data_IF_852605891706
#
_entry.id   IF_852605891706
#
_cell.length_a   1.000
_cell.length_b   1.000
_cell.length_c   1.000
_cell.angle_alpha   90.00
_cell.angle_beta   90.00
_cell.angle_gamma   90.00
#
_symmetry.space_group_name_H-M   'P 1'
#
loop_
_entity.id
_entity.type
_entity.pdbx_description
1 polymer ?
#
# COMPACT_ATOMS: atom_id res chain seq x y z
N UNK A 1 -10.38 7.35 4.79
CA UNK A 1 -9.47 6.29 3.64
C UNK A 1 -8.48 5.75 4.70
N UNK A 2 -8.58 3.87 4.22
CA UNK A 2 -7.50 3.10 5.01
C UNK A 2 -6.74 2.98 4.17
N UNK A 3 -5.69 4.23 4.14
CA UNK A 3 -4.30 3.61 3.10
C UNK A 3 -3.49 3.31 4.47
N UNK A 4 -3.03 1.69 4.22
CA UNK A 4 -2.26 0.96 5.24
C UNK A 4 -2.10 -0.45 4.43
N UNK A 5 -0.78 -0.94 4.83
CA UNK A 5 -0.55 -2.20 4.60
C UNK A 5 -1.63 -3.32 5.31
N UNK A 6 -1.53 -4.26 4.20
CA UNK A 6 -2.85 -5.87 4.88
C UNK A 6 -1.27 -7.03 4.44
N UNK A 7 -1.43 -8.03 5.16
CA UNK A 7 -1.30 -9.36 4.15
C UNK A 7 -2.21 -9.97 4.28
N UNK A 8 -2.76 -10.66 3.53
CA UNK A 8 -4.20 -11.61 2.97
C UNK A 8 -3.82 -13.00 2.80
N UNK A 9 -4.48 -14.10 2.93
CA UNK A 9 -4.38 -15.60 2.19
C UNK A 9 -5.55 -16.15 1.74
N UNK A 10 -5.49 -17.02 1.02
CA UNK A 10 -6.70 -17.65 0.65
C UNK A 10 -7.38 -18.32 1.61
N UNK A 11 -9.29 -18.41 1.63
CA UNK A 11 -9.57 -18.93 2.62
C UNK A 11 -9.62 -19.94 2.55
N UNK A 12 -8.87 -21.14 1.49
CA UNK A 12 -8.51 -22.42 1.93
C UNK A 12 -7.03 -22.78 2.77
N UNK A 13 -6.71 -21.45 2.82
CA UNK A 13 -5.53 -21.75 3.82
C UNK A 13 -5.73 -22.35 4.87
N UNK A 14 -5.06 -22.97 5.39
CA UNK A 14 -4.73 -23.27 7.06
C UNK A 14 -4.28 -22.26 8.14
N UNK A 15 -3.58 -20.96 7.26
CA UNK A 15 -2.47 -20.27 7.40
C UNK A 15 -3.67 -19.07 8.88
N UNK A 16 -3.47 -18.86 9.36
CA UNK A 16 -4.02 -17.51 10.41
C UNK A 16 -3.73 -16.94 10.86
N UNK A 17 -1.84 -17.04 10.81
CA UNK A 17 -1.34 -16.15 12.12
C UNK A 17 0.15 -15.65 10.73
N UNK A 18 0.72 -14.69 11.10
CA UNK A 18 1.99 -14.14 10.25
C UNK A 18 3.03 -15.79 11.05
N UNK A 19 3.40 -15.65 11.62
CA UNK A 19 4.23 -16.49 12.28
C UNK A 19 3.87 -17.77 11.19
N UNK A 20 2.93 -18.22 11.06
CA UNK A 20 2.44 -19.59 9.75
C UNK A 20 2.94 -18.96 8.39
N UNK A 21 3.59 -17.89 8.05
CA UNK A 21 4.57 -17.68 6.49
C UNK A 21 5.50 -17.99 6.59
N UNK A 22 6.20 -18.93 7.76
CA UNK A 22 7.68 -19.48 7.47
C UNK A 22 7.75 -20.54 6.59
N UNK A 23 8.42 -20.11 6.03
CA UNK A 23 9.04 -21.40 4.39
C UNK A 23 8.00 -21.13 3.55
N UNK A 24 6.95 -19.94 3.45
CA UNK A 24 5.79 -19.85 2.40
C UNK A 24 6.01 -18.91 1.24
N UNK A 25 5.21 -18.67 0.49
CA UNK A 25 5.59 -17.65 -0.98
C UNK A 25 4.72 -16.44 -0.49
N UNK A 26 5.24 -15.48 -0.22
CA UNK A 26 4.27 -14.29 -0.61
C UNK A 26 4.69 -13.04 -1.38
N UNK A 27 3.54 -13.11 -2.59
CA UNK A 27 3.62 -12.04 -2.94
C UNK A 27 4.05 -10.24 -2.70
N UNK A 28 4.67 -9.73 -3.09
CA UNK A 28 4.42 -8.43 -2.92
C UNK A 28 4.23 -7.64 -4.21
N UNK A 29 4.55 -5.83 -4.28
CA UNK A 29 4.43 -5.00 -4.75
C UNK A 29 6.40 -5.07 -5.38
N UNK A 30 6.69 -4.16 -5.32
CA UNK A 30 8.21 -3.97 -5.99
C UNK A 30 8.78 -3.27 -4.47
N UNK A 31 10.25 -3.29 -4.74
CA UNK A 31 11.76 -2.84 -3.82
C UNK A 31 10.87 -1.38 -3.60
N UNK A 32 10.70 -0.68 -2.51
CA UNK A 32 10.74 0.26 -2.15
C UNK A 32 9.45 1.19 -1.74
N UNK A 33 8.34 0.25 -1.97
CA UNK A 33 6.66 0.59 -1.66
C UNK A 33 6.53 0.56 -0.91
N UNK A 34 5.94 1.50 -0.10
CA UNK A 34 5.60 1.63 1.17
C UNK A 34 4.79 0.89 1.76
N UNK A 35 3.43 0.91 0.99
CA UNK A 35 2.12 0.10 1.41
C UNK A 35 2.33 -1.67 1.22
N UNK A 36 3.19 -1.78 -0.27
CA UNK A 36 3.27 -2.91 -1.25
C UNK A 36 4.49 -3.61 -0.82
N UNK A 37 5.29 -3.33 0.12
CA UNK A 37 7.00 -3.93 0.17
C UNK A 37 7.32 -3.78 1.85
N UNK A 38 7.49 -2.41 2.38
CA UNK A 38 7.96 -2.26 3.54
C UNK A 38 6.94 -2.52 4.20
N UNK A 39 6.14 -1.86 4.58
CA UNK A 39 5.07 -2.57 5.24
C UNK A 39 5.03 -3.95 5.74
N UNK A 40 4.60 -4.88 4.25
CA UNK A 40 4.69 -6.22 4.71
C UNK A 40 5.66 -6.84 5.64
N UNK A 41 6.74 -6.30 4.68
CA UNK A 41 8.18 -6.65 5.69
C UNK A 41 8.38 -6.28 7.04
N UNK A 42 7.80 -4.96 7.25
CA UNK A 42 7.81 -4.74 8.90
C UNK A 42 6.60 -5.78 9.58
N UNK A 43 5.72 -5.69 9.23
CA UNK A 43 4.95 -6.58 9.98
C UNK A 43 5.28 -8.56 10.46
N UNK A 44 6.28 -8.97 9.02
CA UNK A 44 7.05 -9.30 8.80
C UNK A 44 7.59 -9.62 10.42
N UNK A 45 8.29 -8.76 9.88
CA UNK A 45 9.70 -8.74 11.39
C UNK A 45 9.24 -8.44 12.48
N UNK A 46 8.16 -7.88 12.74
CA UNK A 46 7.49 -7.60 14.06
C UNK A 46 6.85 -8.67 14.16
N UNK A 47 5.92 -10.01 13.58
CA UNK A 47 5.50 -10.91 13.68
C UNK A 47 7.36 -12.14 14.05
N UNK A 48 8.14 -12.37 14.14
CA UNK A 48 9.72 -12.63 14.77
C UNK A 48 10.28 -13.33 12.99
N UNK A 49 9.26 -12.89 12.09
CA UNK A 49 10.47 -13.90 10.82
C UNK A 49 11.31 -13.20 10.67
N UNK A 50 12.31 -13.73 9.54
CA UNK A 50 13.42 -12.68 8.79
C UNK A 50 12.94 -12.75 7.00
N UNK A 51 12.40 -11.47 6.53
CA UNK A 51 11.70 -11.80 5.74
C UNK A 51 13.14 -12.19 4.49
N UNK A 52 14.29 -12.18 5.11
CA UNK A 52 15.27 -12.62 4.18
C UNK A 52 15.67 -13.89 3.52
N UNK A 53 14.97 -14.79 4.82
CA UNK A 53 15.62 -16.40 5.33
C UNK A 53 14.07 -17.44 5.77
N UNK A 54 13.35 -16.67 6.20
CA UNK A 54 11.88 -17.47 6.44
C UNK A 54 10.93 -17.20 5.67
N UNK A 55 11.23 -16.51 4.81
CA UNK A 55 9.94 -16.63 3.74
C UNK A 55 10.54 -16.21 2.28
N UNK A 56 9.80 -16.92 1.62
CA UNK A 56 10.08 -16.49 -0.28
C UNK A 56 9.39 -15.31 -0.65
N UNK A 57 9.41 -13.98 -0.46
CA UNK A 57 9.23 -12.94 -1.44
C UNK A 57 8.93 -12.80 -2.89
N UNK A 58 8.07 -12.70 -3.45
CA UNK A 58 7.63 -12.60 -5.09
C UNK A 58 7.42 -11.27 -5.30
N UNK A 59 8.64 -10.42 -6.05
CA UNK A 59 7.64 -9.41 -6.56
C UNK A 59 6.96 -9.58 -7.56
N UNK A 60 5.57 -9.56 -7.64
CA UNK A 60 4.97 -9.48 -8.82
C UNK A 60 3.93 -8.76 -8.85
N UNK A 61 3.78 -7.31 -8.16
CA UNK A 61 3.11 -6.12 -8.72
C UNK A 61 1.63 -6.43 -8.42
N UNK A 62 1.07 -5.96 -9.56
CA UNK A 62 -0.45 -6.23 -9.83
C UNK A 62 -1.04 -7.54 -10.19
N UNK A 63 0.00 -8.22 -10.55
CA UNK A 63 -0.18 -10.28 -10.26
C UNK A 63 -0.53 -10.53 -9.09
N UNK A 64 -0.02 -10.06 -8.38
CA UNK A 64 -0.01 -10.94 -6.59
C UNK A 64 -0.89 -11.31 -6.03
N UNK A 65 -2.11 -10.33 -6.07
CA UNK A 65 -3.51 -11.15 -5.80
C UNK A 65 -4.13 -11.63 -6.65
N UNK A 66 -4.15 -11.69 -8.27
CA UNK A 66 -4.60 -13.36 -8.89
C UNK A 66 -3.53 -14.27 -8.94
N UNK A 67 -2.38 -13.97 -8.16
CA UNK A 67 -1.59 -15.61 -7.88
C UNK A 67 -2.23 -16.20 -6.65
N UNK A 68 -2.57 -14.95 -5.74
CA UNK A 68 -2.91 -15.45 -4.79
C UNK A 68 -4.46 -16.59 -4.83
N UNK A 69 -5.34 -16.17 -5.38
CA UNK A 69 -6.44 -16.83 -6.05
C UNK A 69 -6.43 -17.52 -6.61
N UNK A 70 -5.23 -18.05 -7.47
CA UNK A 70 -5.21 -19.17 -8.07
C UNK A 70 -4.25 -20.16 -7.44
N UNK A 71 -3.95 -19.96 -6.08
CA UNK A 71 -2.91 -20.71 -4.97
C UNK A 71 -1.61 -20.77 -5.61
N UNK A 72 -1.31 -19.68 -6.72
CA UNK A 72 0.52 -19.77 -7.02
C UNK A 72 0.98 -19.19 -5.76
N UNK A 73 1.07 -18.14 -5.33
CA UNK A 73 1.55 -18.00 -3.44
C UNK A 73 0.65 -18.65 -2.39
N UNK A 74 1.19 -18.01 -1.26
CA UNK A 74 0.31 -18.61 -0.11
C UNK A 74 -0.39 -17.42 0.66
N UNK A 75 0.66 -16.43 -0.17
CA UNK A 75 0.27 -15.23 0.70
C UNK A 75 0.56 -13.75 0.18
N UNK A 76 -0.43 -12.72 0.16
CA UNK A 76 -0.15 -11.63 -0.54
C UNK A 76 -0.28 -9.97 0.70
N UNK A 77 1.31 -9.62 -0.17
CA UNK A 77 0.93 -8.34 1.17
C UNK A 77 1.08 -7.16 0.01
N UNK A 78 0.40 -6.07 0.93
CA UNK A 78 -0.37 -5.05 -0.17
C UNK A 78 -0.80 -3.97 0.54
N UNK A 79 -1.47 -2.87 -0.54
CA UNK A 79 -2.13 -1.74 -0.05
C UNK A 79 -4.04 -2.34 0.33
N UNK A 80 -4.30 -2.01 1.69
CA UNK A 80 -5.48 -2.33 1.88
C UNK A 80 -6.32 -1.91 0.53
N UNK A 81 -6.32 -0.25 0.17
CA UNK A 81 -7.41 -0.19 -0.96
C UNK A 81 -7.13 -1.14 -2.25
N UNK A 82 -6.13 -1.55 -2.50
CA UNK A 82 -5.27 -2.23 -3.88
C UNK A 82 -6.33 -3.73 -3.43
N UNK A 83 -6.48 -3.83 -2.52
CA UNK A 83 -7.34 -5.11 -1.74
C UNK A 83 -8.64 -4.95 -2.03
N UNK A 84 -9.14 -3.83 -0.87
CA UNK A 84 -10.68 -3.77 -1.22
C UNK A 84 -11.35 -3.38 -3.16
N UNK A 85 -9.92 -2.78 -3.63
CA UNK A 85 -10.43 -2.55 -5.40
C UNK A 85 -10.66 -4.32 -6.25
N UNK A 86 -9.48 -5.08 -5.86
CA UNK A 86 -9.23 -6.41 -6.50
C UNK A 86 -10.61 -7.39 -6.09
N UNK A 87 -11.05 -7.30 -4.54
CA UNK A 87 -12.42 -7.77 -4.23
C UNK A 87 -13.56 -7.63 -4.72
N UNK A 88 -13.66 -6.40 -5.17
CA UNK A 88 -14.85 -5.57 -5.28
C UNK A 88 -14.97 -6.15 -7.08
N UNK A 89 -13.74 -5.62 -7.74
CA UNK A 89 -13.87 -6.07 -9.05
C UNK A 89 -14.03 -7.67 -9.51
N UNK A 90 -13.65 -8.02 -8.79
CA UNK A 90 -13.69 -10.30 -8.83
C UNK A 90 -14.85 -10.12 -8.38
N UNK A 91 -15.63 -9.81 -8.23
CA UNK A 91 -17.18 -10.16 -7.77
C UNK A 91 -17.14 -10.87 -5.83
N UNK A 92 -15.84 -10.61 -5.42
CA UNK A 92 -15.73 -11.39 -3.92
C UNK A 92 -15.81 -11.18 -2.98
N UNK A 93 -16.25 -11.95 -1.94
CA UNK A 93 -16.20 -11.40 -0.57
C UNK A 93 -14.80 -11.34 0.56
N UNK A 94 -14.77 -10.70 0.94
CA UNK A 94 -13.67 -10.10 2.10
C UNK A 94 -12.91 -11.86 2.47
N UNK A 95 -14.25 -12.98 2.77
CA UNK A 95 -14.26 -13.94 3.37
C UNK A 95 -13.38 -14.89 2.41
N UNK A 96 -13.45 -14.36 1.08
CA UNK A 96 -12.39 -15.12 -0.64
C UNK A 96 -10.65 -15.37 -0.07
N UNK A 97 -10.47 -14.15 0.68
CA UNK A 97 -9.11 -13.59 0.83
C UNK A 97 -8.67 -13.15 2.10
N UNK A 98 -9.28 -13.82 3.26
CA UNK A 98 -8.78 -13.39 4.68
C UNK A 98 -7.67 -12.08 4.80
N UNK A 99 -7.73 -11.27 5.40
CA UNK A 99 -7.00 -10.59 6.04
C UNK A 99 -6.26 -10.88 7.53
N UNK A 100 -5.14 -11.46 7.41
CA UNK A 100 -4.59 -11.80 8.32
C UNK A 100 -3.71 -10.55 9.67
N UNK A 101 -3.34 -9.82 8.68
CA UNK A 101 -2.36 -8.71 9.57
C UNK A 101 -2.68 -7.61 8.87
N UNK A 102 -3.31 -6.15 9.68
CA UNK A 102 -3.16 -4.83 8.97
C UNK A 102 -2.29 -4.43 9.94
N UNK A 103 -1.43 -3.60 9.41
CA UNK A 103 -0.26 -2.42 9.37
C UNK A 103 -1.28 -1.49 10.32
N UNK A 104 0.02 -0.20 11.00
CA UNK A 104 -1.08 1.00 11.20
C UNK A 104 -1.09 1.71 9.76
N UNK A 105 -1.88 3.03 10.37
CA UNK A 105 -2.11 3.95 8.68
C UNK A 105 -0.87 4.80 8.30
N UNK A 106 -0.94 4.70 7.00
CA UNK A 106 0.30 5.02 6.33
C UNK A 106 0.08 6.81 6.18
N UNK A 107 1.52 6.77 6.10
CA UNK A 107 0.77 8.82 5.49
C UNK A 107 1.21 8.73 3.88
N UNK A 108 -0.09 9.70 3.31
CA UNK A 108 -0.38 9.93 1.99
C UNK A 108 0.88 10.57 1.38
N UNK A 109 0.80 10.42 0.11
CA UNK A 109 1.79 11.20 -0.87
C UNK A 109 1.98 12.30 -0.59
N UNK A 110 3.09 13.31 -0.67
CA UNK A 110 3.42 14.80 -0.38
C UNK A 110 3.91 15.23 -1.72
N UNK A 111 3.48 16.70 -1.60
CA UNK A 111 4.75 17.59 -2.17
C UNK A 111 4.99 18.37 -1.35
N UNK A 112 6.80 18.05 -1.41
CA UNK A 112 7.60 18.47 -0.30
C UNK A 112 8.52 19.72 -1.54
N UNK A 113 8.83 20.41 -0.37
CA UNK A 113 9.66 21.52 -0.77
C UNK A 113 11.20 21.78 0.27
N UNK A 114 12.08 21.98 -0.79
CA UNK A 114 13.21 22.05 -0.34
C UNK A 114 13.60 23.32 0.75
N UNK A 115 13.98 22.92 1.94
CA UNK A 115 14.39 23.28 3.15
C UNK A 115 14.94 25.36 2.50
N UNK A 116 15.98 25.46 1.25
CA UNK A 116 16.72 26.07 0.63
C UNK A 116 15.72 27.02 -0.18
N UNK A 117 14.25 26.59 -0.73
CA UNK A 117 13.43 27.69 -1.36
C UNK A 117 13.17 28.62 -0.58
N UNK A 118 13.11 29.66 -1.24
CA UNK A 118 12.51 31.13 -1.14
C UNK A 118 11.25 30.72 -0.21
N UNK A 119 10.70 30.95 0.74
CA UNK A 119 9.08 30.89 1.76
C UNK A 119 8.39 31.66 1.14
N UNK A 120 8.50 32.49 0.55
CA UNK A 120 7.28 33.27 -0.56
C UNK A 120 7.18 32.90 -1.81
N UNK A 121 8.12 32.37 -2.18
CA UNK A 121 8.04 31.09 -3.46
C UNK A 121 7.36 29.93 -3.05
N UNK A 122 7.50 29.42 -2.02
CA UNK A 122 6.82 28.10 -1.50
C UNK A 122 5.51 28.41 -0.73
N UNK A 123 5.30 29.77 -0.12
CA UNK A 123 3.68 29.91 0.27
C UNK A 123 3.02 30.57 -1.61
N UNK A 124 3.86 30.68 -2.66
CA UNK A 124 2.96 30.71 -3.83
C UNK A 124 2.89 29.57 -4.79
N UNK A 125 3.72 28.73 -4.01
CA UNK A 125 3.43 27.49 -4.57
C UNK A 125 2.51 26.76 -4.10
N UNK A 126 2.52 26.53 -2.52
CA UNK A 126 1.14 26.05 -2.40
C UNK A 126 -0.04 26.74 -2.51
N UNK A 127 -0.51 27.99 -2.50
CA UNK A 127 -1.27 28.29 -2.68
C UNK A 127 -2.11 28.31 -4.28
N UNK A 128 -1.05 28.27 -5.34
CA UNK A 128 -1.30 27.66 -6.96
C UNK A 128 -2.03 26.00 -6.65
N UNK A 129 -1.46 25.59 -6.10
CA UNK A 129 -1.47 23.78 -5.91
C UNK A 129 -3.02 23.87 -5.25
N UNK A 130 -3.48 24.82 -4.18
CA UNK A 130 -4.64 24.47 -3.59
C UNK A 130 -5.72 25.42 -5.07
N UNK A 131 -5.17 26.04 -5.48
CA UNK A 131 -6.31 26.79 -6.11
C UNK A 131 -6.34 26.13 -7.41
N UNK A 132 -5.88 25.20 -7.78
CA UNK A 132 -5.73 24.31 -8.90
C UNK A 132 -6.17 23.01 -8.63
N UNK A 133 -6.04 22.49 -7.56
CA UNK A 133 -6.10 21.12 -6.95
C UNK A 133 -6.78 20.06 -7.79
N UNK A 134 -8.02 20.42 -8.49
CA UNK A 134 -8.92 19.81 -9.25
C UNK A 134 -8.35 19.01 -10.82
N UNK A 135 -7.44 19.75 -11.36
CA UNK A 135 -6.71 19.63 -12.36
C UNK A 135 -5.64 19.05 -11.93
N UNK A 136 -4.72 19.04 -10.73
CA UNK A 136 -3.72 18.05 -10.67
C UNK A 136 -3.99 16.84 -10.39
N UNK A 137 -5.38 16.90 -9.00
CA UNK A 137 -5.70 15.24 -8.83
C UNK A 137 -5.94 14.76 -9.84
N UNK A 138 -6.96 15.29 -11.32
CA UNK A 138 -7.05 14.70 -12.76
C UNK A 138 -6.19 14.48 -12.98
N UNK A 139 -5.04 15.01 -13.34
CA UNK A 139 -3.71 14.71 -13.88
C UNK A 139 -3.24 13.48 -13.25
N UNK A 140 -3.45 13.39 -12.41
CA UNK A 140 -2.73 12.82 -11.35
C UNK A 140 -3.33 11.55 -11.53
N UNK A 141 -4.50 11.06 -11.86
CA UNK A 141 -5.33 10.14 -11.47
C UNK A 141 -5.42 9.53 -12.72
N UNK A 142 -4.82 10.57 -14.11
CA UNK A 142 -4.81 9.66 -15.50
C UNK A 142 -3.66 8.91 -15.31
N UNK A 143 -2.33 8.94 -14.65
CA UNK A 143 -1.38 8.15 -14.47
C UNK A 143 -1.44 6.87 -13.83
N UNK A 144 -1.62 7.24 -12.60
CA UNK A 144 -1.74 6.15 -11.31
C UNK A 144 -2.78 5.73 -11.33
N UNK A 145 -4.03 5.24 -12.53
CA UNK A 145 -4.69 4.46 -12.56
C UNK A 145 -5.88 4.85 -11.70
N UNK A 146 -6.22 6.21 -11.30
CA UNK A 146 -7.62 6.17 -10.53
C UNK A 146 -7.00 6.70 -8.78
N UNK A 147 -5.76 6.33 -8.51
CA UNK A 147 -5.38 6.31 -7.51
C UNK A 147 -5.84 7.50 -6.52
N UNK A 148 -5.88 8.73 -6.83
CA UNK A 148 -6.48 9.93 -6.51
C UNK A 148 -7.58 10.32 -7.15
N UNK A 149 -8.35 9.56 -7.90
CA UNK A 149 -9.42 9.66 -7.83
C UNK A 149 -10.43 10.42 -6.54
N UNK A 150 -11.54 11.35 -6.12
CA UNK A 150 -12.05 12.04 -5.27
C UNK A 150 -10.88 12.35 -4.08
N UNK A 151 -9.60 12.64 -4.24
CA UNK A 151 -9.15 13.01 -3.05
C UNK A 151 -8.85 14.40 -3.32
N UNK A 152 -8.26 15.44 -2.06
CA UNK A 152 -8.19 16.54 -2.27
C UNK A 152 -6.64 16.85 -1.51
N UNK A 153 -5.70 18.24 -2.30
CA UNK A 153 -4.81 18.65 -1.87
C UNK A 153 -5.13 19.39 -0.01
N UNK A 154 -4.49 19.02 0.98
CA UNK A 154 -4.73 19.70 2.15
C UNK A 154 -2.88 19.89 2.72
N UNK A 155 -2.77 21.26 3.10
CA UNK A 155 -1.41 21.34 3.83
C UNK A 155 -1.36 20.28 4.83
N UNK A 156 -0.14 19.68 5.67
CA UNK A 156 0.17 19.08 6.44
C UNK A 156 1.61 19.53 7.01
N UNK A 157 1.57 19.21 8.50
CA UNK A 157 3.17 19.54 9.17
C UNK A 157 3.80 18.44 8.96
N UNK A 158 5.05 18.97 8.66
CA UNK A 158 6.36 17.79 9.22
C UNK A 158 6.21 16.89 10.32
N UNK A 159 5.72 17.17 11.42
CA UNK A 159 6.21 16.56 12.61
C UNK A 159 4.64 15.03 12.58
N UNK A 160 4.10 15.20 11.42
CA UNK A 160 3.02 14.04 10.92
C UNK A 160 3.50 12.88 10.54
N UNK A 161 5.02 13.28 9.95
CA UNK A 161 5.39 12.37 9.02
C UNK A 161 6.83 11.46 9.67
N UNK A 162 7.16 12.20 10.91
CA UNK A 162 8.29 11.61 11.61
C UNK A 162 8.49 10.47 12.28
#
# INVERSE_FOLDING_TARGET
PNYRTVICVSSNSKIKSLSQLKDKKIAMWKIGSTSGYLGPTKLLIDAGLNPQSDVKILMLGSKGLPALQKGEVDAWGGSYVKYEQFIQEQGLSENSLPVISKGPLLPKDLFVASSQLNPELVKQINSLLIANQEKIIQSLSSVEEGKYKGSTLVPVNDSEYD
#
